data_IF_956078776280
#
_entry.id   IF_956078776280
#
_cell.length_a   1.000
_cell.length_b   1.000
_cell.length_c   1.000
_cell.angle_alpha   90.00
_cell.angle_beta   90.00
_cell.angle_gamma   90.00
#
_symmetry.space_group_name_H-M   'P 1'
#
loop_
_entity.id
_entity.type
_entity.pdbx_description
1 polymer ?
#
# COMPACT_ATOMS: atom_id res chain seq x y z
N UNK A 1 2.79 -2.15 -18.20
CA UNK A 1 3.31 -1.11 -18.03
C UNK A 1 4.16 0.32 -18.04
N UNK A 2 3.44 0.92 -18.88
CA UNK A 2 4.81 1.68 -19.50
C UNK A 2 5.12 2.88 -18.30
N UNK A 3 6.32 4.09 -18.85
CA UNK A 3 7.01 4.56 -17.66
C UNK A 3 6.39 5.49 -17.21
N UNK A 4 5.13 5.90 -18.39
CA UNK A 4 4.08 7.20 -17.41
C UNK A 4 3.42 6.41 -16.44
N UNK A 5 2.94 5.88 -16.74
CA UNK A 5 1.94 4.77 -15.90
C UNK A 5 2.90 4.46 -14.35
N UNK A 6 4.50 4.12 -14.44
CA UNK A 6 5.18 3.96 -13.50
C UNK A 6 5.40 4.96 -12.82
N UNK A 7 5.42 6.09 -13.25
CA UNK A 7 5.53 7.56 -12.69
C UNK A 7 4.24 8.13 -11.88
N UNK A 8 3.31 7.65 -12.56
CA UNK A 8 2.11 8.59 -12.42
C UNK A 8 1.70 7.60 -10.30
N UNK A 9 2.32 5.96 -10.81
CA UNK A 9 1.84 5.21 -9.57
C UNK A 9 3.20 5.68 -7.80
N UNK A 10 4.17 6.06 -8.61
CA UNK A 10 5.20 6.54 -7.56
C UNK A 10 5.08 7.88 -6.90
N UNK A 11 4.27 8.69 -7.73
CA UNK A 11 3.58 9.97 -7.60
C UNK A 11 2.98 10.19 -6.16
N UNK A 12 1.96 8.76 -6.39
CA UNK A 12 0.49 8.65 -4.71
C UNK A 12 1.24 8.47 -3.75
N UNK A 13 0.67 9.41 -2.88
CA UNK A 13 1.13 9.17 -1.43
C UNK A 13 0.22 8.41 -0.70
N UNK A 14 0.47 7.57 0.79
CA UNK A 14 -0.30 7.06 1.85
C UNK A 14 -0.26 7.54 2.39
N UNK A 15 -1.44 7.75 2.95
CA UNK A 15 -2.03 8.53 4.27
C UNK A 15 -1.86 6.89 5.60
N UNK A 16 -0.30 7.36 5.16
CA UNK A 16 0.38 6.76 6.96
C UNK A 16 1.29 8.07 7.52
N UNK A 17 1.69 8.15 8.57
CA UNK A 17 2.65 8.49 9.52
C UNK A 17 3.41 7.83 10.21
N UNK A 18 4.66 8.53 10.73
CA UNK A 18 5.43 7.90 11.37
C UNK A 18 5.64 9.30 12.73
N UNK A 19 5.97 8.51 14.05
CA UNK A 19 6.57 9.16 14.83
C UNK A 19 8.05 8.66 15.42
N UNK A 20 8.50 10.06 15.90
CA UNK A 20 10.06 10.63 15.84
C UNK A 20 10.33 10.80 16.83
N UNK A 21 10.65 10.28 17.59
CA UNK A 21 11.34 10.57 19.04
C UNK A 21 13.04 10.85 19.33
N UNK A 22 13.49 11.70 19.38
CA UNK A 22 15.07 12.26 19.40
C UNK A 22 15.79 11.95 18.44
N UNK A 23 15.16 11.71 17.12
CA UNK A 23 16.25 11.12 15.56
C UNK A 23 15.30 9.34 15.38
N UNK A 24 14.58 9.18 16.63
CA UNK A 24 14.62 7.53 16.51
C UNK A 24 12.84 7.54 15.74
N UNK A 25 12.41 6.57 15.38
CA UNK A 25 11.36 5.93 14.97
C UNK A 25 10.55 5.18 16.22
N UNK A 26 9.82 6.10 16.93
CA UNK A 26 8.94 5.29 18.21
C UNK A 26 7.61 4.75 17.45
N UNK A 27 7.65 4.94 16.87
CA UNK A 27 6.18 4.03 16.05
C UNK A 27 5.46 4.11 14.51
N UNK A 28 4.35 3.97 14.11
CA UNK A 28 4.32 4.30 13.05
C UNK A 28 2.67 3.81 12.27
N UNK A 29 1.78 3.98 11.29
CA UNK A 29 0.46 4.23 11.07
C UNK A 29 0.15 4.33 10.25
N UNK A 30 -1.22 3.82 9.94
CA UNK A 30 -1.76 3.88 8.04
C UNK A 30 -3.58 4.17 8.49
N UNK A 31 -3.88 4.92 7.99
CA UNK A 31 -5.71 4.78 7.78
C UNK A 31 -5.50 3.43 6.48
N UNK A 32 -6.50 2.46 7.25
CA UNK A 32 -6.92 1.35 6.90
C UNK A 32 -7.85 1.31 5.42
N UNK A 33 -7.49 0.59 4.20
CA UNK A 33 -8.06 0.59 3.03
C UNK A 33 -9.32 -0.11 3.57
N UNK A 34 -10.89 0.32 3.25
CA UNK A 34 -12.01 -0.60 3.31
C UNK A 34 -12.76 -1.32 2.35
N UNK A 35 -12.38 -0.50 1.41
CA UNK A 35 -13.05 -1.01 0.34
C UNK A 35 -12.65 -1.86 -0.50
N UNK A 36 -13.31 -3.05 -1.07
CA UNK A 36 -12.79 -4.30 -1.37
C UNK A 36 -12.10 -4.30 -2.53
N UNK A 37 -12.71 -3.32 -3.55
CA UNK A 37 -12.27 -3.43 -5.10
C UNK A 37 -10.69 -2.73 -4.98
N UNK A 38 -10.55 -1.84 -4.27
CA UNK A 38 -9.54 -1.15 -4.21
C UNK A 38 -7.82 -1.76 -3.43
N UNK A 39 -8.89 -2.47 -2.40
CA UNK A 39 -7.85 -3.72 -1.96
C UNK A 39 -7.26 -4.78 -2.87
N UNK A 40 -8.14 -5.30 -3.44
CA UNK A 40 -8.28 -6.45 -4.34
C UNK A 40 -6.85 -5.91 -5.41
N UNK A 41 -7.04 -4.58 -6.20
CA UNK A 41 -6.06 -3.77 -6.91
C UNK A 41 -5.10 -3.58 -6.41
N UNK A 42 -4.57 -3.07 -5.39
CA UNK A 42 -3.12 -3.14 -4.35
C UNK A 42 -2.95 -4.47 -4.55
N UNK A 43 -3.77 -5.53 -3.95
CA UNK A 43 -2.80 -6.47 -4.17
C UNK A 43 -2.55 -7.25 -5.37
N UNK A 44 -3.11 -7.09 -6.50
CA UNK A 44 -2.54 -7.22 -7.81
C UNK A 44 -1.66 -6.47 -8.56
N UNK A 45 -1.63 -5.02 -7.98
CA UNK A 45 -0.29 -4.48 -8.07
C UNK A 45 0.87 -5.37 -7.12
N UNK A 46 0.99 -5.28 -6.25
CA UNK A 46 2.31 -6.53 -5.69
C UNK A 46 2.53 -8.03 -6.15
N UNK A 47 1.83 -7.94 -7.17
CA UNK A 47 2.15 -9.63 -7.55
C UNK A 47 1.30 -10.41 -7.45
N UNK A 48 0.43 -10.31 -6.27
CA UNK A 48 -0.69 -11.20 -5.62
C UNK A 48 -1.73 -11.95 -6.49
N UNK A 49 -1.35 -13.39 -6.61
CA UNK A 49 -2.49 -14.15 -7.12
C UNK A 49 -3.50 -14.27 -6.21
N UNK A 50 -4.88 -14.26 -6.99
CA UNK A 50 -6.10 -14.55 -6.11
C UNK A 50 -6.24 -15.67 -5.45
N UNK A 51 -6.05 -16.21 -5.36
CA UNK A 51 -5.19 -17.83 -4.87
C UNK A 51 -4.78 -17.23 -3.33
N UNK A 52 -3.45 -16.61 -3.20
CA UNK A 52 -2.55 -16.28 -2.21
C UNK A 52 -3.88 -15.15 -1.73
N UNK A 53 -4.55 -14.21 -2.03
CA UNK A 53 -5.03 -13.51 -1.76
C UNK A 53 -6.07 -14.07 -0.43
N UNK A 54 -6.94 -15.02 -1.18
CA UNK A 54 -7.85 -15.81 -0.65
C UNK A 54 -7.94 -16.66 0.04
N UNK A 55 -6.54 -17.41 0.53
CA UNK A 55 -5.47 -18.25 1.47
C UNK A 55 -5.48 -17.27 2.67
N UNK A 56 -4.95 -15.86 2.54
CA UNK A 56 -4.38 -15.07 3.49
C UNK A 56 -5.24 -14.13 3.87
N UNK A 57 -6.04 -13.42 3.34
CA UNK A 57 -6.83 -12.47 3.58
C UNK A 57 -8.60 -12.98 3.24
#
# INVERSE_FOLDING_TARGET
MTDEEKTKLLAIKADCYDLIFNGNEAGGGSIRIYDKELQHAIFSLLGLSDKQIQERF
#
